data_IF_967696683859
#
_entry.id   IF_967696683859
#
_cell.length_a   1.000
_cell.length_b   1.000
_cell.length_c   1.000
_cell.angle_alpha   90.00
_cell.angle_beta   90.00
_cell.angle_gamma   90.00
#
_symmetry.space_group_name_H-M   'P 1'
#
loop_
_entity.id
_entity.type
_entity.pdbx_description
1 polymer ?
#
# COMPACT_ATOMS: atom_id res chain seq x y z
N UNK A 1 13.81 -21.60 -1.05
CA UNK A 1 12.88 -20.30 -1.25
C UNK A 1 11.55 -20.78 -1.44
N UNK A 2 10.93 -19.37 -0.37
CA UNK A 2 9.99 -18.81 0.12
C UNK A 2 9.34 -17.78 -0.87
N UNK A 3 8.15 -17.59 -1.41
CA UNK A 3 7.48 -16.60 -2.33
C UNK A 3 6.64 -15.97 -1.87
N UNK A 4 6.12 -15.04 -1.38
CA UNK A 4 4.85 -14.31 -0.72
C UNK A 4 4.93 -12.68 -2.03
N UNK A 5 3.30 -12.96 -2.79
CA UNK A 5 2.54 -12.00 -3.39
C UNK A 5 2.06 -10.90 -2.50
N UNK A 6 2.19 -9.85 -2.44
CA UNK A 6 1.63 -8.61 -2.09
C UNK A 6 0.64 -7.69 -3.17
N UNK A 7 -0.42 -7.22 -2.57
CA UNK A 7 -0.56 -6.14 -3.71
C UNK A 7 -1.12 -4.89 -2.57
N UNK A 8 -1.55 -3.63 -3.25
CA UNK A 8 -1.53 -2.48 -2.37
C UNK A 8 -2.07 -1.02 -3.60
N UNK A 9 -2.22 -0.28 -2.86
CA UNK A 9 -2.88 1.07 -3.61
C UNK A 9 -1.94 2.42 -3.24
N UNK A 10 -1.83 3.09 -4.35
CA UNK A 10 -1.84 4.46 -3.68
C UNK A 10 -3.00 4.91 -4.67
N UNK A 11 -3.74 5.51 -3.45
CA UNK A 11 -4.92 5.89 -3.52
C UNK A 11 -5.50 7.26 -3.62
N UNK A 12 -5.55 8.18 -4.63
CA UNK A 12 -6.01 9.13 -4.61
C UNK A 12 -7.59 9.94 -4.52
N UNK A 13 -7.50 11.30 -3.72
CA UNK A 13 -8.84 12.04 -3.58
C UNK A 13 -8.34 13.22 -4.06
N UNK A 14 -8.34 13.83 -5.40
CA UNK A 14 -8.21 15.05 -5.97
C UNK A 14 -6.66 15.10 -5.61
N UNK A 15 -6.12 16.39 -4.87
CA UNK A 15 -4.75 16.26 -4.76
C UNK A 15 -3.94 15.54 -3.12
N UNK A 16 -4.32 14.45 -3.31
CA UNK A 16 -4.30 14.18 -1.73
C UNK A 16 -4.11 12.32 -1.82
N UNK A 17 -3.54 11.71 -1.02
CA UNK A 17 -2.75 10.33 -1.14
C UNK A 17 -2.64 10.04 0.00
N UNK A 18 -3.76 8.46 0.19
CA UNK A 18 -4.30 7.85 1.20
C UNK A 18 -2.73 7.27 1.99
N UNK A 19 -2.31 7.79 3.21
CA UNK A 19 -1.14 7.07 3.85
C UNK A 19 -1.92 6.46 5.06
N UNK A 20 -1.11 5.60 5.93
CA UNK A 20 -1.26 4.54 7.10
C UNK A 20 -0.32 4.78 8.50
N UNK A 21 -0.48 5.39 9.02
CA UNK A 21 0.88 5.45 10.00
C UNK A 21 0.58 3.78 10.89
N UNK A 22 2.07 3.56 11.01
CA UNK A 22 2.31 2.50 11.88
C UNK A 22 2.41 3.29 13.65
N UNK A 23 2.11 2.05 14.18
CA UNK A 23 2.50 1.93 15.62
C UNK A 23 3.63 2.57 16.43
N UNK A 24 5.20 2.44 15.22
CA UNK A 24 6.05 3.33 15.68
C UNK A 24 6.40 4.83 14.78
N UNK A 25 5.14 4.64 14.48
CA UNK A 25 5.13 6.57 14.01
C UNK A 25 5.47 6.28 12.19
N UNK A 26 5.74 5.17 11.51
CA UNK A 26 6.31 5.13 9.88
C UNK A 26 4.94 5.30 9.19
N UNK A 27 5.10 5.96 8.38
CA UNK A 27 4.22 6.52 7.22
C UNK A 27 4.32 5.44 6.08
N UNK A 28 3.03 4.67 5.91
CA UNK A 28 3.27 3.68 4.93
C UNK A 28 2.10 3.82 4.13
N UNK A 29 1.91 3.17 2.62
CA UNK A 29 1.00 3.15 1.55
C UNK A 29 0.18 1.43 2.38
N UNK A 30 -0.86 1.37 2.17
CA UNK A 30 -1.86 0.49 2.64
C UNK A 30 -1.60 -0.67 0.98
N UNK A 31 -1.76 -1.98 1.76
CA UNK A 31 -0.98 -3.33 1.10
C UNK A 31 -0.82 -5.00 2.12
N UNK A 32 -1.48 -5.42 1.40
CA UNK A 32 -1.24 -7.08 2.01
C UNK A 32 -1.36 -8.28 1.24
N UNK A 33 -0.92 -9.36 1.52
CA UNK A 33 -1.03 -10.50 0.97
C UNK A 33 -2.13 -11.03 0.24
N UNK A 34 -1.71 -11.90 -0.96
CA UNK A 34 -2.83 -12.38 -1.60
C UNK A 34 -3.36 -13.34 -1.27
N UNK A 35 -4.67 -13.56 -1.24
CA UNK A 35 -5.74 -14.60 -0.62
C UNK A 35 -4.97 -15.72 -1.29
N UNK A 36 -5.52 -17.26 -1.07
CA UNK A 36 -5.86 -18.21 -2.22
C UNK A 36 -6.81 -18.12 -3.70
N UNK A 37 -6.62 -18.22 -4.19
CA UNK A 37 -7.86 -18.01 -5.48
C UNK A 37 -7.88 -16.73 -5.75
N UNK A 38 -7.66 -15.49 -4.80
CA UNK A 38 -7.46 -14.45 -5.29
C UNK A 38 -6.69 -13.54 -6.27
N UNK A 39 -7.41 -12.31 -7.28
CA UNK A 39 -6.84 -12.05 -8.47
C UNK A 39 -6.14 -11.17 -8.03
N UNK A 40 -4.92 -10.67 -8.07
CA UNK A 40 -3.95 -9.68 -7.48
C UNK A 40 -4.78 -8.24 -7.19
N UNK A 41 -5.97 -8.21 -8.31
CA UNK A 41 -6.45 -6.54 -8.41
C UNK A 41 -7.26 -6.50 -7.35
N UNK A 42 -7.65 -7.65 -7.11
CA UNK A 42 -8.90 -7.70 -5.89
C UNK A 42 -8.08 -7.75 -4.91
N UNK A 43 -7.06 -8.53 -4.59
CA UNK A 43 -6.31 -7.98 -3.26
C UNK A 43 -5.85 -6.87 -3.17
N UNK A 44 -5.70 -5.92 -4.20
CA UNK A 44 -5.40 -4.40 -3.72
C UNK A 44 -6.26 -3.46 -3.18
N UNK A 45 -7.71 -4.12 -4.18
CA UNK A 45 -8.54 -3.52 -3.34
C UNK A 45 -9.54 -3.88 -1.66
N UNK A 46 -8.92 -5.16 -1.85
CA UNK A 46 -9.56 -5.38 -0.68
C UNK A 46 -8.71 -5.20 0.71
N UNK A 47 -7.43 -5.08 0.10
CA UNK A 47 -6.06 -4.84 1.18
C UNK A 47 -6.34 -3.43 2.17
N UNK A 48 -6.56 -2.32 0.84
CA UNK A 48 -6.46 -1.13 0.94
C UNK A 48 -8.14 -0.81 1.91
N UNK A 49 -9.01 -1.50 1.65
CA UNK A 49 -10.11 -1.30 2.31
C UNK A 49 -10.47 -2.19 3.53
N UNK A 50 -9.92 -3.25 3.69
CA UNK A 50 -9.38 -3.88 5.25
C UNK A 50 -8.32 -2.87 6.33
N UNK A 51 -7.32 -1.74 5.63
CA UNK A 51 -6.33 -1.13 6.64
C UNK A 51 -6.78 -0.18 6.62
N UNK A 52 -7.43 0.69 5.64
CA UNK A 52 -8.20 1.94 5.75
C UNK A 52 -9.27 2.86 5.90
N UNK A 53 -10.65 1.77 5.26
CA UNK A 53 -11.84 1.64 5.22
C UNK A 53 -12.45 2.55 3.95
N UNK A 54 -11.41 2.38 3.16
CA UNK A 54 -11.56 3.30 1.81
C UNK A 54 -11.96 2.58 0.82
N UNK A 55 -12.74 2.48 0.33
CA UNK A 55 -13.30 2.21 -0.89
C UNK A 55 -12.81 3.29 -2.86
N UNK A 56 -12.25 2.15 -2.84
CA UNK A 56 -11.20 2.77 -3.94
C UNK A 56 -11.46 1.94 -5.37
N UNK A 57 -11.00 1.99 -6.40
CA UNK A 57 -11.09 1.82 -7.69
C UNK A 57 -10.10 1.74 -8.28
N UNK A 58 -9.39 1.11 -8.93
CA UNK A 58 -8.06 1.18 -9.99
C UNK A 58 -7.96 1.40 -10.70
N UNK A 59 -7.63 2.80 -11.63
CA UNK A 59 -7.24 3.19 -12.28
C UNK A 59 -6.41 2.16 -13.39
N UNK A 60 -5.35 2.46 -13.02
CA UNK A 60 -4.01 1.33 -13.62
C UNK A 60 -3.46 0.85 -12.68
N UNK A 61 -2.28 -0.12 -13.25
CA UNK A 61 -1.19 -0.70 -12.86
C UNK A 61 0.03 0.33 -12.31
N UNK A 62 0.90 0.45 -11.82
CA UNK A 62 2.18 1.27 -11.51
C UNK A 62 3.07 0.38 -11.85
N UNK A 63 3.22 -0.80 -10.96
CA UNK A 63 4.68 -1.18 -11.09
C UNK A 63 4.30 -2.55 -10.24
N UNK A 64 5.73 -3.00 -9.79
CA UNK A 64 6.02 -3.87 -8.32
C UNK A 64 7.42 -3.52 -7.84
N UNK A 65 7.71 -3.74 -7.09
CA UNK A 65 8.61 -4.20 -5.99
C UNK A 65 8.89 -5.23 -5.68
N UNK A 66 9.99 -5.77 -5.74
CA UNK A 66 10.29 -6.96 -5.23
C UNK A 66 11.56 -6.87 -4.02
N UNK A 67 11.76 -7.60 -2.88
CA UNK A 67 12.87 -7.82 -2.02
C UNK A 67 12.81 -8.83 -1.81
N UNK A 68 14.18 -9.61 -0.87
CA UNK A 68 14.51 -10.78 -0.07
C UNK A 68 14.75 -10.49 1.25
N UNK A 69 14.08 -11.57 2.22
CA UNK A 69 13.96 -10.89 3.71
C UNK A 69 14.76 -12.27 4.34
N UNK A 70 14.93 -12.41 5.46
CA UNK A 70 14.86 -14.04 6.04
C UNK A 70 14.27 -13.89 6.94
N UNK A 71 13.27 -14.77 7.24
CA UNK A 71 12.35 -15.49 8.38
C UNK A 71 13.15 -15.89 9.36
N UNK A 72 12.92 -15.04 10.46
CA UNK A 72 13.42 -15.26 12.19
C UNK A 72 13.56 -16.77 12.15
N UNK A 73 12.53 -17.39 12.31
CA UNK A 73 11.92 -18.57 12.86
C UNK A 73 12.37 -19.58 12.27
N UNK A 74 12.49 -19.36 11.00
CA UNK A 74 12.67 -20.82 9.64
C UNK A 74 14.45 -20.79 9.31
N UNK A 75 15.12 -19.34 9.28
CA UNK A 75 16.70 -19.25 8.73
C UNK A 75 16.27 -19.51 6.97
N UNK A 76 15.03 -19.17 6.65
CA UNK A 76 14.67 -19.39 5.38
C UNK A 76 14.62 -18.18 4.49
N UNK A 77 15.33 -17.96 3.55
CA UNK A 77 15.03 -16.82 2.37
C UNK A 77 13.69 -16.77 1.75
N UNK A 78 13.26 -15.62 2.19
CA UNK A 78 11.77 -14.94 1.40
C UNK A 78 12.00 -14.07 0.48
N UNK A 79 11.04 -14.52 -0.80
CA UNK A 79 11.40 -13.78 -1.65
C UNK A 79 9.86 -13.11 -1.77
N UNK A 80 9.92 -11.87 -1.60
CA UNK A 80 8.18 -10.83 -1.49
C UNK A 80 8.14 -10.02 -3.00
N UNK A 81 7.05 -9.76 -3.53
CA UNK A 81 6.54 -9.10 -4.47
C UNK A 81 5.41 -8.27 -4.21
N UNK A 82 5.99 -7.07 -4.46
CA UNK A 82 4.39 -6.08 -3.75
C UNK A 82 4.15 -5.53 -5.57
N UNK A 83 2.50 -5.77 -5.95
CA UNK A 83 2.29 -5.16 -7.08
C UNK A 83 1.54 -3.97 -6.49
N UNK A 84 1.79 -2.61 -7.36
CA UNK A 84 1.27 -1.58 -7.10
C UNK A 84 0.31 -0.84 -7.96
N UNK A 85 -0.84 -0.40 -7.61
CA UNK A 85 -1.90 0.08 -8.68
C UNK A 85 -2.20 1.68 -8.12
N UNK A 86 -2.48 2.18 -8.86
CA UNK A 86 -3.42 3.52 -9.06
C UNK A 86 -4.55 3.51 -8.39
N UNK A 87 -5.08 4.04 -7.58
CA UNK A 87 -6.70 3.97 -7.27
C UNK A 87 -6.85 5.37 -7.04
N UNK A 88 -8.72 5.54 -7.29
CA UNK A 88 -9.37 6.37 -6.87
C UNK A 88 -10.28 6.33 -5.81
N UNK A 89 -10.46 7.40 -5.29
CA UNK A 89 -11.93 7.30 -3.98
C UNK A 89 -12.72 8.81 -4.18
N UNK A 90 -13.96 8.85 -3.97
CA UNK A 90 -14.34 9.70 -3.90
C UNK A 90 -14.48 10.39 -2.65
N UNK A 91 -14.46 9.43 -1.32
CA UNK A 91 -14.57 9.94 -0.11
C UNK A 91 -13.27 10.20 0.53
N UNK A 92 -12.91 11.38 1.49
CA UNK A 92 -11.88 11.30 2.67
C UNK A 92 -12.61 10.18 3.40
N UNK A 93 -13.45 9.64 3.71
CA UNK A 93 -13.64 9.27 4.51
C UNK A 93 -12.58 7.78 4.78
N UNK A 94 -11.62 7.22 6.34
CA UNK A 94 -11.25 6.57 6.72
C UNK A 94 -11.06 5.94 8.05
N UNK A 95 -10.65 5.09 7.81
CA UNK A 95 -10.90 4.50 9.73
C UNK A 95 -9.45 3.57 9.82
N UNK A 96 -8.42 4.00 10.53
CA UNK A 96 -7.23 2.98 10.53
C UNK A 96 -7.68 1.07 11.34
N UNK A 97 -6.85 0.47 11.08
CA UNK A 97 -6.96 -0.56 11.46
C UNK A 97 -6.28 -0.96 12.43
N UNK A 98 -6.48 -0.60 13.64
CA UNK A 98 -5.49 -1.37 14.80
C UNK A 98 -5.30 -2.70 14.95
N UNK A 99 -5.99 -3.38 14.72
CA UNK A 99 -5.53 -4.89 15.07
C UNK A 99 -4.22 -4.96 13.49
N UNK A 100 -4.27 -4.61 12.42
CA UNK A 100 -3.15 -4.39 11.60
C UNK A 100 -2.03 -4.07 12.06
N UNK A 101 -2.23 -3.02 13.18
CA UNK A 101 -0.81 -2.33 13.94
C UNK A 101 -0.70 -0.89 12.97
N UNK A 102 -2.06 -0.33 12.85
CA UNK A 102 -2.24 0.94 12.18
C UNK A 102 -2.88 2.31 13.22
N UNK A 103 -2.34 3.11 13.41
CA UNK A 103 -2.97 3.69 14.31
C UNK A 103 -3.49 5.36 13.78
N UNK A 104 -3.21 5.41 12.60
CA UNK A 104 -3.99 6.41 12.08
C UNK A 104 -3.75 6.13 10.60
N UNK A 105 -5.00 6.87 9.94
CA UNK A 105 -5.53 6.66 8.10
C UNK A 105 -5.58 8.06 7.68
N UNK A 106 -4.40 8.99 7.24
CA UNK A 106 -4.87 10.18 6.29
C UNK A 106 -4.71 10.33 4.93
N UNK A 107 -5.56 11.21 4.47
CA UNK A 107 -5.33 11.96 3.01
C UNK A 107 -4.01 12.83 3.24
N UNK A 108 -2.81 13.09 2.09
CA UNK A 108 -2.05 13.68 2.74
C UNK A 108 -1.90 14.21 1.30
N UNK A 109 -1.58 15.83 0.96
CA UNK A 109 -1.02 16.58 -0.08
C UNK A 109 -0.23 16.56 -0.94
N UNK A 110 -0.33 15.86 -2.10
CA UNK A 110 0.70 15.22 -2.79
C UNK A 110 1.98 16.05 -2.94
N UNK A 111 2.14 17.51 -2.55
CA UNK A 111 3.46 17.58 -2.56
C UNK A 111 4.15 17.82 -0.87
N UNK A 112 3.51 16.68 0.10
CA UNK A 112 4.00 16.46 1.80
C UNK A 112 4.22 15.18 1.48
N UNK A 113 3.65 14.18 0.55
CA UNK A 113 3.55 13.02 0.73
C UNK A 113 5.15 12.05 0.76
N UNK A 114 5.88 12.44 -0.18
CA UNK A 114 7.12 11.79 -0.26
C UNK A 114 8.25 12.01 0.99
N UNK A 115 7.93 13.56 1.63
CA UNK A 115 8.48 13.00 2.77
C UNK A 115 8.05 12.43 4.01
N UNK A 116 7.34 12.50 4.15
CA UNK A 116 6.33 11.71 4.82
C UNK A 116 6.81 10.09 5.13
N UNK A 117 6.76 9.25 3.69
CA UNK A 117 6.69 7.57 3.30
C UNK A 117 7.69 7.24 3.92
N UNK A 118 7.89 6.08 4.81
CA UNK A 118 9.55 5.84 5.63
C UNK A 118 9.79 4.97 4.12
N UNK A 119 9.66 4.27 3.77
CA UNK A 119 10.24 3.29 2.62
C UNK A 119 10.49 3.93 0.93
N UNK A 120 11.65 3.78 0.70
CA UNK A 120 12.27 4.19 -0.76
C UNK A 120 11.35 3.58 -1.66
N UNK A 121 11.01 2.28 -1.60
CA UNK A 121 10.31 1.53 -2.85
C UNK A 121 9.41 1.87 -2.84
N UNK A 122 8.62 2.54 -1.51
CA UNK A 122 6.88 3.13 -1.74
C UNK A 122 6.98 4.76 -2.36
N UNK A 123 8.00 5.48 -1.63
CA UNK A 123 8.50 6.85 -2.97
C UNK A 123 8.33 6.54 -4.06
N UNK A 124 9.35 5.48 -4.56
CA UNK A 124 9.58 5.75 -5.87
C UNK A 124 8.02 5.24 -6.61
N UNK A 125 7.44 4.36 -6.13
CA UNK A 125 5.86 4.04 -6.66
C UNK A 125 4.74 4.99 -6.95
N UNK A 126 4.82 5.90 -5.44
CA UNK A 126 4.10 7.65 -5.44
C UNK A 126 4.71 8.07 -6.59
N UNK A 127 6.03 8.61 -7.00
CA UNK A 127 6.62 9.29 -7.70
C UNK A 127 6.11 8.61 -9.03
N UNK A 128 5.67 7.85 -9.58
CA UNK A 128 5.92 6.81 -10.56
C UNK A 128 3.84 7.34 -10.82
N UNK A 129 3.45 6.72 -9.66
CA UNK A 129 2.01 7.36 -10.12
C UNK A 129 1.50 8.83 -10.02
N UNK A 130 2.10 9.83 -9.55
CA UNK A 130 1.82 11.20 -10.21
C UNK A 130 2.40 11.27 -11.04
N UNK A 131 3.11 10.55 -12.37
CA UNK A 131 3.13 11.04 -13.49
C UNK A 131 2.16 10.54 -14.19
N UNK A 132 1.39 10.00 -13.74
CA UNK A 132 0.45 9.12 -14.48
C UNK A 132 -1.12 10.17 -14.51
N UNK A 133 -1.05 11.57 -13.80
CA UNK A 133 -2.14 12.30 -13.47
C UNK A 133 -2.02 13.64 -13.90
#
# INVERSE_FOLDING_TARGET
MFEEVSAGGVVIFGNAILLLKKFNGDWVLPKGRIEKDEDIRDTAIREVFEESGVKAEIIRYIGMVHFTYKNIKGNETVYKTVHWYLMETNSMESVPQKREGFVEARFVHKDKVIKLVKYRDERKIIKKALKFL
#
